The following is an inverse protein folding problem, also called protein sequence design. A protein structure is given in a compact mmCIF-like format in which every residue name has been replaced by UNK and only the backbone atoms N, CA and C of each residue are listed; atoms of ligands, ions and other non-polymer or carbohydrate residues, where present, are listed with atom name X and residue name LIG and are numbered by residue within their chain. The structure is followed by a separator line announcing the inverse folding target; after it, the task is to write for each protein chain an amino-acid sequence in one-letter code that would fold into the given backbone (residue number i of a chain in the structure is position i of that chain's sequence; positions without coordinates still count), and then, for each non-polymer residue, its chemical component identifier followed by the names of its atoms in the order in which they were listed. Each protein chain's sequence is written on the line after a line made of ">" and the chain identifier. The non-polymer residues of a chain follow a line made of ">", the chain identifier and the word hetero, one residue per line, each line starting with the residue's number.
data_IF_649473691602
#
_entry.id   IF_649473691602
#
_cell.length_a   1.000
_cell.length_b   1.000
_cell.length_c   1.000
_cell.angle_alpha   90.00
_cell.angle_beta   90.00
_cell.angle_gamma   90.00
#
_symmetry.space_group_name_H-M   'P 1'
#
loop_
_entity.id
_entity.type
_entity.pdbx_description
1 polymer ?
#
# COMPACT_ATOMS: atom_id res chain seq x y z
N UNK A 1 -28.24 -11.71 -3.60
CA UNK A 1 -26.70 -11.40 -4.24
C UNK A 1 -25.93 -11.37 -3.46
N UNK A 2 -24.51 -12.53 -4.20
CA UNK A 2 -23.49 -12.31 -3.05
C UNK A 2 -23.25 -11.17 -3.89
N UNK A 3 -22.37 -10.50 -2.30
CA UNK A 3 -21.65 -9.37 -2.89
C UNK A 3 -20.15 -10.09 -3.08
N UNK A 4 -19.77 -9.71 -4.26
CA UNK A 4 -18.33 -10.49 -4.48
C UNK A 4 -17.29 -9.15 -3.45
N UNK A 5 -16.98 -9.38 -2.59
CA UNK A 5 -15.61 -8.97 -2.13
C UNK A 5 -14.61 -8.43 -3.11
N UNK A 6 -14.48 -7.06 -3.27
CA UNK A 6 -13.49 -6.64 -4.00
C UNK A 6 -12.45 -7.05 -4.34
N UNK A 7 -12.19 -7.96 -4.88
CA UNK A 7 -10.35 -8.27 -5.12
C UNK A 7 -9.90 -7.46 -4.87
N UNK A 8 -9.11 -7.10 -3.49
CA UNK A 8 -7.87 -5.76 -3.09
C UNK A 8 -7.03 -6.39 -4.87
N UNK A 9 -7.29 -4.82 -5.41
CA UNK A 9 -6.41 -5.13 -6.65
C UNK A 9 -4.76 -5.64 -6.59
N UNK A 10 -3.99 -5.86 -6.88
CA UNK A 10 -2.69 -6.68 -6.72
C UNK A 10 -1.92 -5.32 -6.88
N UNK A 11 -0.86 -4.86 -6.28
CA UNK A 11 -0.53 -3.09 -6.39
C UNK A 11 0.80 -4.53 -7.62
N UNK A 12 0.89 -3.86 -8.42
CA UNK A 12 2.30 -4.02 -9.31
C UNK A 12 3.86 -3.31 -8.40
N UNK A 13 4.55 -4.75 -8.68
CA UNK A 13 6.11 -4.59 -7.99
C UNK A 13 5.58 -4.89 -6.22
N UNK A 14 4.61 -4.59 -5.98
CA UNK A 14 4.55 -5.32 -4.21
C UNK A 14 5.00 -6.76 -3.87
N UNK A 15 4.64 -7.56 -4.73
CA UNK A 15 5.72 -8.91 -4.48
C UNK A 15 7.08 -9.02 -5.02
N UNK A 16 7.53 -8.04 -5.52
CA UNK A 16 9.11 -8.60 -5.47
C UNK A 16 9.48 -7.84 -4.40
N UNK A 17 8.71 -6.43 -3.96
CA UNK A 17 9.33 -5.81 -2.80
C UNK A 17 9.58 -6.49 -1.95
N UNK A 18 8.23 -7.27 -1.55
CA UNK A 18 8.07 -8.01 -0.29
C UNK A 18 9.23 -8.87 -0.61
N UNK A 19 9.10 -10.11 -1.22
CA UNK A 19 10.16 -11.37 -1.33
C UNK A 19 11.67 -10.65 -1.36
N UNK A 20 11.69 -9.18 -1.64
CA UNK A 20 13.45 -8.43 -1.62
C UNK A 20 13.34 -8.29 -0.06
N UNK A 21 12.45 -7.69 0.33
CA UNK A 21 13.07 -7.36 2.04
C UNK A 21 12.41 -8.72 3.05
N UNK A 22 12.38 -9.97 2.67
CA UNK A 22 12.21 -11.01 2.85
C UNK A 22 13.28 -11.68 3.40
N UNK A 23 14.07 -11.34 2.18
CA UNK A 23 15.61 -11.86 1.87
C UNK A 23 16.44 -11.22 2.22
N UNK A 24 16.61 -10.21 2.70
CA UNK A 24 17.01 -9.44 3.67
C UNK A 24 16.97 -9.49 4.92
N UNK A 25 15.33 -10.10 5.26
CA UNK A 25 15.57 -9.92 6.61
C UNK A 25 15.73 -11.74 6.88
N UNK A 26 15.95 -12.71 6.00
CA UNK A 26 16.69 -13.80 6.12
C UNK A 26 17.78 -14.03 6.70
N UNK A 27 18.37 -13.18 5.60
CA UNK A 27 20.21 -12.87 5.92
C UNK A 27 20.54 -11.96 6.97
N UNK A 28 19.91 -11.00 7.89
CA UNK A 28 19.96 -10.33 8.90
C UNK A 28 19.65 -11.78 10.27
N UNK A 29 18.57 -12.48 10.44
CA UNK A 29 18.45 -13.91 11.15
C UNK A 29 19.65 -14.59 11.05
N UNK A 30 20.00 -15.33 10.07
CA UNK A 30 21.57 -15.88 9.61
C UNK A 30 22.21 -14.68 10.55
N UNK A 31 22.58 -14.00 10.19
CA UNK A 31 23.86 -13.44 10.71
C UNK A 31 23.38 -12.97 12.34
N UNK A 32 22.65 -13.09 12.66
CA UNK A 32 22.33 -12.71 14.33
C UNK A 32 22.75 -14.61 14.80
N UNK A 33 22.16 -15.21 14.40
CA UNK A 33 22.23 -16.64 14.36
C UNK A 33 23.38 -16.47 14.53
N UNK A 34 24.89 -16.27 13.71
CA UNK A 34 25.82 -17.16 13.77
C UNK A 34 26.44 -16.08 14.48
N UNK A 35 26.22 -14.77 15.26
CA UNK A 35 27.18 -14.02 16.41
C UNK A 35 26.49 -14.55 17.09
N UNK A 36 25.62 -14.83 17.67
CA UNK A 36 25.61 -15.64 18.95
C UNK A 36 26.32 -17.00 18.88
N UNK A 37 26.16 -17.81 18.22
CA UNK A 37 26.48 -19.11 17.87
C UNK A 37 27.99 -18.44 18.58
N UNK A 38 28.90 -18.04 17.56
CA UNK A 38 29.63 -17.55 17.90
C UNK A 38 30.24 -16.95 19.14
N UNK A 39 29.64 -16.05 19.68
CA UNK A 39 29.39 -15.67 21.45
C UNK A 39 29.76 -16.81 22.41
N UNK A 40 28.58 -17.57 22.33
CA UNK A 40 28.38 -18.85 22.86
C UNK A 40 29.43 -19.85 23.06
N UNK A 41 30.61 -20.15 21.53
CA UNK A 41 31.41 -20.55 21.46
C UNK A 41 32.50 -19.89 22.13
N UNK A 42 32.91 -19.01 21.97
CA UNK A 42 34.00 -18.31 22.98
C UNK A 42 33.88 -18.16 24.47
N UNK A 43 32.65 -18.17 24.84
CA UNK A 43 32.29 -18.80 26.33
C UNK A 43 32.68 -20.36 26.71
N UNK A 44 32.35 -21.06 25.82
CA UNK A 44 32.45 -22.14 26.19
C UNK A 44 33.83 -22.70 26.31
N UNK A 45 34.53 -22.45 25.15
CA UNK A 45 36.37 -22.20 24.81
C UNK A 45 37.29 -21.23 26.03
N UNK A 46 36.46 -20.55 27.19
CA UNK A 46 37.04 -19.67 28.02
C UNK A 46 36.59 -20.54 28.75
N UNK A 47 35.71 -21.57 28.84
CA UNK A 47 35.61 -22.41 30.04
C UNK A 47 36.55 -23.37 29.76
N UNK A 48 36.70 -24.39 29.37
CA UNK A 48 37.43 -25.12 28.88
C UNK A 48 39.06 -24.75 29.07
N UNK A 49 39.65 -23.34 28.42
CA UNK A 49 41.04 -22.97 28.50
C UNK A 49 40.94 -22.95 30.38
N UNK A 50 40.39 -22.32 31.52
CA UNK A 50 40.39 -22.39 32.55
C UNK A 50 40.27 -23.73 33.15
N UNK A 51 39.29 -24.21 33.06
CA UNK A 51 39.72 -26.06 33.38
C UNK A 51 40.89 -26.52 33.48
N UNK A 52 41.21 -26.80 32.00
CA UNK A 52 43.13 -26.93 31.35
C UNK A 52 43.83 -26.19 32.60
N UNK A 53 43.68 -24.87 32.65
CA UNK A 53 44.99 -24.23 34.02
C UNK A 53 44.92 -24.46 34.84
N UNK A 54 43.74 -24.72 34.94
CA UNK A 54 43.02 -25.17 36.98
C UNK A 54 43.82 -26.64 36.97
N UNK A 55 43.38 -27.39 36.07
CA UNK A 55 43.92 -29.28 36.39
C UNK A 55 45.96 -28.53 36.82
N UNK A 56 46.17 -28.00 35.22
CA UNK A 56 47.99 -27.56 35.44
C UNK A 56 47.93 -26.97 36.85
N UNK A 57 47.55 -26.02 37.80
CA UNK A 57 47.64 -25.35 38.88
C UNK A 57 47.26 -26.61 39.92
N UNK A 58 46.80 -27.44 39.48
CA UNK A 58 46.38 -28.65 40.82
C UNK A 58 47.80 -30.02 40.86
N UNK A 59 48.40 -29.33 39.68
CA UNK A 59 49.81 -30.09 39.14
C UNK A 59 49.60 -31.28 38.98
N UNK A 60 48.71 -31.59 37.51
CA UNK A 60 48.08 -32.23 36.22
C UNK A 60 48.61 -31.65 35.27
N UNK A 61 49.61 -33.14 34.81
CA UNK A 61 50.43 -33.14 33.13
C UNK A 61 49.21 -32.70 32.40
N UNK A 62 49.02 -31.56 32.45
CA UNK A 62 48.39 -31.05 30.60
C UNK A 62 49.07 -30.85 30.17
N UNK A 63 49.69 -31.24 28.54
CA UNK A 63 49.92 -30.93 27.86
C UNK A 63 49.78 -29.28 27.47
N UNK A 64 51.29 -28.52 27.18
CA UNK A 64 51.11 -27.37 26.88
C UNK A 64 50.24 -27.17 25.39
N UNK A 65 50.22 -27.93 24.54
CA UNK A 65 49.36 -28.46 23.33
C UNK A 65 48.02 -28.30 23.28
N UNK A 66 47.50 -28.54 23.97
CA UNK A 66 45.84 -28.70 24.40
C UNK A 66 45.58 -27.38 24.79
N UNK A 67 46.08 -26.75 26.20
CA UNK A 67 46.02 -25.19 26.01
C UNK A 67 46.01 -24.10 24.65
N UNK A 68 47.54 -24.06 24.22
CA UNK A 68 47.59 -23.73 23.17
C UNK A 68 46.08 -23.57 22.02
N UNK A 69 46.15 -25.00 22.09
CA UNK A 69 44.69 -25.56 21.07
C UNK A 69 43.43 -24.84 20.86
N UNK A 70 43.51 -24.77 22.19
CA UNK A 70 42.09 -23.82 23.11
C UNK A 70 42.13 -22.20 22.71
N UNK A 71 43.46 -21.80 22.76
CA UNK A 71 43.37 -20.41 22.96
C UNK A 71 43.62 -19.94 21.22
N UNK A 72 43.59 -21.39 20.24
CA UNK A 72 43.89 -20.69 19.00
C UNK A 72 42.43 -20.97 18.59
N UNK A 73 41.42 -21.73 18.92
CA UNK A 73 39.96 -21.89 19.15
C UNK A 73 39.61 -20.59 19.05
N UNK A 74 40.32 -20.15 20.67
CA UNK A 74 39.10 -18.21 20.94
C UNK A 74 39.69 -17.52 19.58
N UNK A 75 40.55 -17.53 19.31
CA UNK A 75 41.16 -16.23 18.85
C UNK A 75 40.45 -16.51 17.46
N UNK A 76 40.47 -17.99 16.86
CA UNK A 76 39.40 -17.83 15.67
C UNK A 76 37.84 -16.78 15.74
N UNK A 77 37.62 -17.31 16.82
CA UNK A 77 36.06 -17.14 16.75
C UNK A 77 36.05 -15.81 17.28
N UNK A 78 36.56 -15.03 18.32
CA UNK A 78 36.96 -13.89 18.35
C UNK A 78 36.90 -13.20 17.13
N UNK A 79 37.58 -13.72 16.15
CA UNK A 79 38.18 -12.91 14.78
C UNK A 79 36.76 -13.35 14.05
N UNK A 80 36.24 -14.47 13.78
CA UNK A 80 34.30 -14.63 13.39
C UNK A 80 33.59 -14.23 13.85
N UNK A 81 33.68 -13.37 14.99
CA UNK A 81 32.37 -12.38 16.08
C UNK A 81 32.89 -11.37 15.30
N UNK A 82 33.80 -10.99 15.14
CA UNK A 82 34.47 -9.27 15.06
C UNK A 82 33.84 -8.93 13.73
N UNK A 83 34.30 -9.87 12.33
CA UNK A 83 33.55 -10.00 11.04
C UNK A 83 32.12 -9.69 10.80
N UNK A 84 31.45 -10.70 11.82
CA UNK A 84 30.03 -10.65 12.23
C UNK A 84 29.15 -9.62 12.13
N UNK A 85 29.79 -8.82 13.26
CA UNK A 85 29.57 -7.86 14.23
C UNK A 85 29.90 -6.35 13.14
N UNK A 86 30.80 -6.74 12.04
CA UNK A 86 31.45 -5.57 11.37
C UNK A 86 29.89 -5.31 9.82
N UNK A 87 29.81 -6.88 9.61
CA UNK A 87 28.81 -7.11 8.18
C UNK A 87 27.54 -6.83 8.90
N UNK A 88 27.05 -6.77 10.07
CA UNK A 88 25.41 -6.40 10.77
C UNK A 88 24.56 -5.30 10.49
N UNK A 89 25.55 -3.80 10.76
CA UNK A 89 25.04 -2.88 10.37
C UNK A 89 24.57 -2.48 9.35
N UNK A 90 25.47 -2.83 7.71
CA UNK A 90 25.26 -3.00 6.49
C UNK A 90 23.91 -3.50 6.33
N UNK A 91 23.82 -4.81 6.78
CA UNK A 91 22.49 -5.69 6.45
C UNK A 91 21.07 -5.12 6.82
N UNK A 92 21.38 -4.12 8.80
CA UNK A 92 20.07 -3.51 8.52
C UNK A 92 19.92 -2.11 8.19
N UNK A 93 21.03 -1.69 7.19
CA UNK A 93 20.60 -0.41 6.52
C UNK A 93 19.71 -1.32 4.82
N UNK A 94 20.34 -2.55 5.03
CA UNK A 94 19.64 -2.74 3.70
C UNK A 94 18.18 -3.60 3.96
N UNK A 95 17.97 -3.92 5.34
CA UNK A 95 17.14 -4.23 5.79
C UNK A 95 15.80 -2.67 5.93
N UNK A 96 16.34 -1.33 6.27
CA UNK A 96 16.08 -0.10 6.29
C UNK A 96 15.27 0.09 4.34
N UNK A 97 16.08 0.25 3.32
CA UNK A 97 16.34 0.46 2.64
C UNK A 97 14.71 -0.45 1.79
N UNK A 98 15.05 -2.27 1.85
CA UNK A 98 13.62 -2.59 1.38
C UNK A 98 12.81 -2.20 2.23
N UNK A 99 12.53 -1.93 3.19
CA UNK A 99 11.04 -1.43 4.17
C UNK A 99 11.08 0.09 3.37
N UNK A 100 11.52 0.47 3.19
CA UNK A 100 11.13 1.89 2.35
C UNK A 100 10.78 1.77 0.77
N UNK A 101 11.36 1.21 0.35
CA UNK A 101 10.51 0.36 -1.50
C UNK A 101 9.26 -0.32 -1.16
N UNK A 102 9.62 -0.63 -0.38
CA UNK A 102 7.77 -1.35 -0.13
C UNK A 102 6.67 -0.43 0.00
N UNK A 103 7.08 0.74 1.06
CA UNK A 103 6.17 1.59 1.18
C UNK A 103 6.11 2.94 0.50
N UNK A 104 7.23 2.82 -0.25
CA UNK A 104 7.41 3.95 -2.05
C UNK A 104 6.52 2.92 -3.03
N UNK A 105 6.53 1.77 -3.21
CA UNK A 105 5.56 1.04 -4.10
C UNK A 105 4.13 1.24 -3.88
N UNK A 106 3.79 1.09 -2.18
CA UNK A 106 2.40 1.09 -1.77
C UNK A 106 1.90 2.95 -2.06
N UNK A 107 2.56 3.48 -1.93
CA UNK A 107 2.05 5.16 -1.56
C UNK A 107 2.15 5.66 -3.24
N UNK A 108 3.03 5.11 -4.05
CA UNK A 108 2.92 5.39 -5.80
C UNK A 108 1.28 4.53 -6.40
N UNK A 109 1.23 3.91 -5.98
CA UNK A 109 0.17 2.87 -6.50
C UNK A 109 -1.30 3.77 -5.97
N UNK A 110 -1.00 3.97 -4.56
CA UNK A 110 -2.12 4.70 -3.73
C UNK A 110 -1.95 6.19 -4.40
N UNK A 111 -1.29 6.66 -4.87
CA UNK A 111 -1.05 8.08 -5.60
C UNK A 111 -2.05 8.17 -6.77
N UNK A 112 -1.25 6.80 -7.83
CA UNK A 112 -2.40 6.59 -8.89
C UNK A 112 -3.74 6.59 -8.70
N UNK A 113 -3.92 5.96 -7.88
CA UNK A 113 -5.67 5.28 -7.57
C UNK A 113 -6.29 6.61 -7.00
N UNK A 114 -5.97 7.23 -6.34
CA UNK A 114 -6.24 8.62 -5.96
C UNK A 114 -6.71 9.94 -7.18
N UNK A 115 -5.60 9.76 -7.83
CA UNK A 115 -6.10 10.80 -9.30
C UNK A 115 -6.66 10.08 -10.07
N UNK A 116 -6.87 8.43 -10.58
CA UNK A 116 -7.65 8.06 -11.02
C UNK A 116 -9.19 8.52 -10.89
N UNK A 117 -9.39 8.29 -9.26
CA UNK A 117 -10.85 8.46 -8.86
C UNK A 117 -11.39 9.84 -8.89
N UNK A 118 -10.08 10.74 -8.54
CA UNK A 118 -9.98 12.14 -8.74
C UNK A 118 -10.46 12.74 -10.04
N UNK A 119 -10.16 12.15 -11.09
CA UNK A 119 -10.21 12.33 -12.65
C UNK A 119 -11.72 11.35 -12.71
N UNK A 120 -12.34 10.35 -12.43
CA UNK A 120 -13.49 10.01 -12.63
C UNK A 120 -14.96 10.78 -11.95
N UNK A 121 -14.40 11.66 -10.70
CA UNK A 121 -15.31 12.34 -10.08
C UNK A 121 -15.74 13.39 -10.88
N UNK A 122 -14.29 13.64 -11.33
CA UNK A 122 -14.71 15.41 -12.27
C UNK A 122 -15.34 15.17 -13.09
N UNK A 123 -14.99 13.55 -14.08
CA UNK A 123 -16.29 13.52 -15.28
C UNK A 123 -17.49 13.26 -14.45
N UNK A 124 -17.89 12.52 -13.91
CA UNK A 124 -19.16 12.44 -13.38
C UNK A 124 -19.83 13.52 -13.04
N UNK A 125 -19.24 14.73 -12.47
CA UNK A 125 -19.95 15.99 -11.64
C UNK A 125 -19.97 16.94 -13.07
N UNK A 126 -18.96 16.73 -13.88
CA UNK A 126 -19.23 17.02 -15.46
C UNK A 126 -20.50 16.53 -16.20
N UNK A 127 -20.40 15.62 -16.43
CA UNK A 127 -21.61 14.52 -16.48
C UNK A 127 -23.21 14.88 -15.85
N UNK A 128 -23.10 15.08 -14.23
CA UNK A 128 -23.99 15.49 -14.21
C UNK A 128 -24.72 17.08 -14.27
N UNK A 129 -24.16 17.97 -14.12
CA UNK A 129 -23.86 19.53 -14.87
C UNK A 129 -24.72 19.51 -16.19
N UNK A 130 -24.14 18.40 -17.03
CA UNK A 130 -24.61 18.53 -18.45
C UNK A 130 -26.17 18.00 -18.62
N UNK A 131 -26.33 16.86 -17.64
CA UNK A 131 -27.77 15.92 -17.66
C UNK A 131 -28.74 17.27 -16.98
N UNK A 132 -28.19 17.84 -15.61
CA UNK A 132 -28.70 19.32 -14.64
C UNK A 132 -29.38 20.40 -16.07
N UNK A 133 -28.30 20.81 -17.04
CA UNK A 133 -28.83 21.74 -18.02
C UNK A 133 -29.71 21.19 -18.73
N UNK A 134 -29.57 19.77 -19.93
CA UNK A 134 -30.47 19.40 -20.81
C UNK A 134 -32.16 19.24 -19.63
N UNK A 135 -32.17 18.82 -18.71
CA UNK A 135 -33.13 18.57 -17.53
C UNK A 135 -33.80 20.29 -17.70
N UNK A 136 -33.22 21.30 -17.68
CA UNK A 136 -33.43 22.64 -17.75
C UNK A 136 -34.34 23.00 -18.74
N UNK A 137 -33.68 22.91 -20.12
CA UNK A 137 -33.76 23.23 -21.48
C UNK A 137 -35.21 22.06 -21.72
N UNK A 138 -35.75 20.65 -20.89
CA UNK A 138 -36.50 20.34 -21.43
C UNK A 138 -37.97 20.85 -20.09
N UNK A 139 -37.70 21.27 -19.51
CA UNK A 139 -38.83 21.86 -18.60
C UNK A 139 -38.96 23.45 -19.38
N UNK A 140 -38.24 23.74 -19.64
CA UNK A 140 -38.62 25.47 -20.52
C UNK A 140 -39.39 25.19 -21.68
N UNK A 141 -38.89 23.71 -22.62
CA UNK A 141 -39.87 23.56 -23.53
C UNK A 141 -41.21 22.63 -23.54
N UNK A 142 -41.43 22.24 -22.16
CA UNK A 142 -42.29 21.67 -21.92
C UNK A 142 -43.44 23.00 -21.41
N UNK A 143 -43.03 24.11 -20.47
CA UNK A 143 -43.70 24.82 -20.18
C UNK A 143 -44.33 25.78 -21.25
N UNK A 144 -43.20 26.27 -22.67
CA UNK A 144 -43.86 26.72 -23.59
C UNK A 144 -45.37 25.90 -24.65
N UNK A 145 -45.19 24.46 -24.28
CA UNK A 145 -45.75 24.05 -24.89
C UNK A 145 -47.18 23.95 -23.69
N UNK A 146 -47.18 23.97 -23.04
CA UNK A 146 -48.26 24.22 -22.12
C UNK A 146 -48.90 25.48 -22.38
N UNK A 147 -48.02 26.41 -22.36
CA UNK A 147 -48.50 28.00 -22.50
C UNK A 147 -49.18 28.00 -24.15
N UNK A 148 -48.69 27.37 -25.14
CA UNK A 148 -49.46 26.92 -26.36
C UNK A 148 -50.42 25.99 -26.35
N UNK A 149 -50.69 25.39 -25.82
CA UNK A 149 -51.99 24.36 -25.94
C UNK A 149 -53.16 25.15 -24.97
N UNK A 150 -52.44 26.14 -24.00
CA UNK A 150 -53.36 26.70 -23.49
C UNK A 150 -53.79 28.18 -24.01
N UNK A 151 -53.55 28.66 -25.21
CA UNK A 151 -53.92 29.74 -25.45
C UNK A 151 -54.36 28.87 -26.99
N UNK A 152 -54.29 27.98 -27.55
CA UNK A 152 -54.80 27.67 -28.57
C UNK A 152 -56.43 27.22 -28.03
N UNK A 153 -56.70 26.39 -26.95
CA UNK A 153 -58.04 26.27 -26.12
C UNK A 153 -58.72 27.79 -25.55
N UNK A 154 -57.97 28.69 -25.25
CA UNK A 154 -58.40 29.94 -25.62
C UNK A 154 -59.29 30.88 -26.76
N UNK A 155 -58.21 30.37 -27.83
CA UNK A 155 -58.64 30.77 -29.41
C UNK A 155 -59.86 30.50 -29.75
N UNK A 156 -59.83 28.84 -29.48
CA UNK A 156 -60.86 27.97 -29.91
C UNK A 156 -62.14 28.71 -29.60
N UNK A 157 -62.12 28.69 -27.73
CA UNK A 157 -63.55 29.00 -27.08
C UNK A 157 -63.88 30.60 -27.47
N UNK A 158 -62.65 31.32 -27.67
CA UNK A 158 -62.93 32.64 -28.35
C UNK A 158 -63.62 32.22 -29.89
N UNK A 159 -63.11 31.51 -30.64
CA UNK A 159 -63.47 31.66 -32.39
C UNK A 159 -65.08 31.26 -32.20
N UNK A 160 -65.29 30.13 -31.59
CA UNK A 160 -66.79 29.17 -30.66
C UNK A 160 -67.48 30.84 -30.22
N UNK A 161 -67.28 31.22 -29.40
CA UNK A 161 -67.79 32.46 -28.64
C UNK A 161 -68.12 33.43 -29.77
N UNK A 162 -67.08 34.15 -30.56
CA UNK A 162 -67.81 35.03 -31.39
C UNK A 162 -68.31 34.32 -32.54
N UNK A 163 -68.54 32.97 -33.08
CA UNK A 163 -69.31 32.22 -34.40
C UNK A 163 -70.74 32.34 -33.09
N UNK A 164 -70.84 32.07 -31.68
CA UNK A 164 -72.08 31.96 -31.23
C UNK A 164 -72.71 32.88 -30.57
N UNK A 165 -72.00 33.83 -30.74
CA UNK A 165 -72.69 35.35 -30.23
C UNK A 165 -74.01 35.93 -30.86
N UNK A 166 -74.86 35.93 -29.93
CA UNK A 166 -75.68 36.49 -31.17
C UNK A 166 -75.61 38.06 -32.17
N UNK A 167 -74.94 38.67 -31.26
CA UNK A 167 -74.16 40.29 -31.57
C UNK A 167 -73.31 40.39 -32.45
N UNK A 168 -72.41 38.97 -33.07
CA UNK A 168 -71.75 39.29 -33.96
C UNK A 168 -72.37 38.68 -35.66
N UNK A 169 -73.15 37.23 -35.35
CA UNK A 169 -73.56 37.03 -36.33
C UNK A 169 -74.46 37.63 -37.21
N UNK A 170 -74.75 39.02 -36.81
CA UNK A 170 -75.22 40.16 -37.36
C UNK A 170 -74.49 41.28 -38.00
N UNK A 171 -73.44 41.01 -38.21
CA UNK A 171 -72.71 41.89 -39.50
C UNK A 171 -71.78 41.35 -40.43
N UNK A 172 -72.15 40.39 -40.73
CA UNK A 172 -71.75 40.02 -42.43
C UNK A 172 -72.59 39.98 -43.18
#
# INVERSE_FOLDING_TARGET
>A
MKVQDPAIPEIEGLAEAQAARAAVRARLDDLQGRLSAATVGIQRARRQRDELVARTAAGEDVPAIEISAVDGTIAELESKEAMLREALPKVEKEMTAAGAEVAGVISSEGRKRHRQASAALEKAQAAMTAARAEAGRLFEVQQLWQGFASTEHRNEERAIATLTSPSEAMRI
#
